data_IF_814772793052
#
_entry.id   IF_814772793052
#
_cell.length_a   1.000
_cell.length_b   1.000
_cell.length_c   1.000
_cell.angle_alpha   90.00
_cell.angle_beta   90.00
_cell.angle_gamma   90.00
#
_symmetry.space_group_name_H-M   'P 1'
#
loop_
_entity.id
_entity.type
_entity.pdbx_description
1 polymer ?
#
# COMPACT_ATOMS: atom_id res chain seq x y z
N UNK A 1 59.08 -36.20 15.29
CA UNK A 1 59.44 -35.78 16.48
C UNK A 1 58.00 -34.14 16.42
N UNK A 2 57.56 -34.63 16.86
CA UNK A 2 56.08 -33.79 17.96
C UNK A 2 56.82 -33.50 19.16
N UNK A 3 56.59 -32.33 19.67
CA UNK A 3 55.96 -31.97 20.78
C UNK A 3 55.18 -30.88 20.46
N UNK A 4 53.59 -29.99 20.52
CA UNK A 4 53.19 -29.75 21.42
C UNK A 4 53.56 -27.53 21.75
N UNK A 5 51.99 -27.30 21.30
CA UNK A 5 51.49 -26.13 21.97
C UNK A 5 51.77 -25.79 23.52
N UNK A 6 51.19 -24.85 23.88
CA UNK A 6 49.96 -24.32 24.41
C UNK A 6 50.42 -22.28 24.64
N UNK A 7 49.09 -22.14 24.61
CA UNK A 7 48.71 -20.74 25.77
C UNK A 7 48.74 -19.16 24.82
N UNK A 8 47.49 -18.90 24.08
CA UNK A 8 46.20 -18.01 24.90
C UNK A 8 46.50 -16.51 25.41
N UNK A 9 46.42 -15.17 25.20
CA UNK A 9 46.00 -14.23 25.76
C UNK A 9 44.12 -13.92 25.06
N UNK A 10 43.25 -13.90 26.01
CA UNK A 10 42.00 -13.67 25.07
C UNK A 10 41.71 -12.49 25.79
N UNK A 11 40.88 -11.81 24.65
CA UNK A 11 39.56 -10.61 25.38
C UNK A 11 40.19 -9.37 24.75
N UNK A 12 39.17 -8.36 24.66
CA UNK A 12 37.79 -8.57 24.17
C UNK A 12 37.80 -7.33 23.19
N UNK A 13 37.30 -7.53 21.83
CA UNK A 13 36.41 -6.67 21.01
C UNK A 13 34.90 -6.32 21.32
N UNK A 14 34.75 -5.86 22.61
CA UNK A 14 33.65 -5.33 23.17
C UNK A 14 33.89 -4.20 22.65
N UNK A 15 33.40 -3.41 21.53
CA UNK A 15 33.08 -1.93 21.68
C UNK A 15 32.98 -1.61 19.97
N UNK A 16 32.07 -2.49 19.16
CA UNK A 16 31.32 -2.50 18.32
C UNK A 16 30.00 -2.29 18.41
N UNK A 17 28.97 -2.54 19.79
CA UNK A 17 27.28 -1.92 20.46
C UNK A 17 27.54 -0.71 20.51
N UNK A 18 27.60 0.06 19.00
CA UNK A 18 27.40 1.13 18.96
C UNK A 18 26.58 1.68 17.02
N UNK A 19 26.30 0.67 16.34
CA UNK A 19 25.65 0.93 15.20
C UNK A 19 24.37 0.03 15.34
N UNK A 20 23.12 0.69 15.99
CA UNK A 20 22.29 0.68 16.32
C UNK A 20 21.49 -0.80 15.06
N UNK A 21 21.03 -2.04 15.19
CA UNK A 21 19.98 -2.66 14.57
C UNK A 21 18.43 -1.92 14.74
N UNK A 22 18.49 -1.37 13.51
CA UNK A 22 17.18 -0.95 13.40
C UNK A 22 16.84 0.12 12.26
N UNK A 23 16.72 -1.06 11.05
CA UNK A 23 16.06 -0.69 9.89
C UNK A 23 15.52 -1.44 9.01
N UNK A 24 14.92 -2.19 9.34
CA UNK A 24 14.05 -3.62 8.79
C UNK A 24 12.58 -2.91 9.62
N UNK A 25 12.41 -1.27 9.52
CA UNK A 25 11.02 -1.36 10.43
C UNK A 25 10.45 0.09 9.48
N UNK A 26 11.30 0.53 8.66
CA UNK A 26 10.86 2.18 8.15
C UNK A 26 10.53 1.94 6.88
N UNK A 27 9.44 1.87 6.68
CA UNK A 27 8.71 2.26 5.35
C UNK A 27 9.63 3.43 4.39
N UNK A 28 10.37 3.32 3.06
CA UNK A 28 10.92 3.96 2.58
C UNK A 28 9.72 4.51 2.11
N UNK A 29 9.82 6.21 2.67
CA UNK A 29 8.93 7.53 1.75
C UNK A 29 8.94 8.06 0.59
N UNK A 30 8.75 8.56 0.00
CA UNK A 30 9.07 9.20 -1.69
C UNK A 30 10.31 10.56 -0.99
N UNK A 31 11.04 10.33 -2.02
CA UNK A 31 12.37 11.81 -1.50
C UNK A 31 11.68 12.95 -1.35
N UNK A 32 10.50 13.28 -1.61
CA UNK A 32 9.91 14.78 -1.94
C UNK A 32 8.72 14.73 -1.03
N UNK A 33 8.10 13.65 -0.49
CA UNK A 33 6.44 13.70 0.18
C UNK A 33 6.66 12.79 1.17
N UNK A 34 6.04 12.34 2.62
CA UNK A 34 5.51 11.62 3.44
C UNK A 34 4.51 10.48 2.81
N UNK A 35 4.24 9.96 1.54
CA UNK A 35 3.74 9.41 1.00
C UNK A 35 4.54 8.69 0.59
N UNK A 36 4.41 7.18 0.91
CA UNK A 36 4.14 5.92 0.99
C UNK A 36 4.13 5.18 -0.73
N UNK A 37 4.93 4.88 -1.64
CA UNK A 37 4.39 4.24 -2.98
C UNK A 37 4.03 2.89 -2.38
N UNK A 38 2.92 2.47 -3.40
CA UNK A 38 2.46 0.69 -3.17
C UNK A 38 3.09 -0.15 -3.46
N UNK A 39 4.46 0.02 -3.95
CA UNK A 39 5.47 -0.40 -5.03
C UNK A 39 6.40 -1.20 -3.53
N UNK A 40 6.78 -0.34 -2.70
CA UNK A 40 7.62 -0.34 -1.67
C UNK A 40 7.09 -1.38 -0.32
N UNK A 41 5.51 -1.00 -0.63
CA UNK A 41 4.81 -2.06 0.69
C UNK A 41 4.84 -3.56 0.00
N UNK A 42 4.18 -3.45 -1.40
CA UNK A 42 3.78 -4.77 -1.57
C UNK A 42 4.69 -5.51 -2.92
N UNK A 43 6.35 -5.22 -2.97
CA UNK A 43 7.07 -5.97 -3.68
C UNK A 43 8.16 -6.35 -2.22
N UNK A 44 7.73 -5.89 -0.71
CA UNK A 44 9.03 -6.11 -0.25
C UNK A 44 8.78 -7.81 -0.09
N UNK A 45 10.17 -8.25 0.39
CA UNK A 45 10.46 -9.53 0.31
C UNK A 45 8.50 -10.72 1.63
N UNK A 46 8.97 -9.28 2.32
CA UNK A 46 7.96 -10.55 3.34
C UNK A 46 6.43 -9.86 3.03
N UNK A 47 6.34 -9.12 1.49
CA UNK A 47 4.88 -8.95 1.14
C UNK A 47 4.00 -8.26 2.16
N UNK A 48 4.81 -6.84 2.71
CA UNK A 48 4.17 -5.95 3.38
C UNK A 48 3.95 -6.20 5.66
N UNK A 49 4.29 -7.92 5.41
CA UNK A 49 3.51 -7.55 6.73
C UNK A 49 4.71 -7.60 7.71
N UNK A 50 5.61 -7.49 7.86
CA UNK A 50 6.85 -6.56 8.64
C UNK A 50 6.50 -4.97 8.40
N UNK A 51 5.91 -4.61 8.17
CA UNK A 51 5.01 -3.39 8.07
C UNK A 51 4.05 -2.93 8.59
N UNK A 52 2.92 -3.80 9.27
CA UNK A 52 1.95 -4.27 10.07
C UNK A 52 2.66 -3.34 11.55
N UNK A 53 1.39 -3.05 11.87
CA UNK A 53 1.09 -1.84 12.88
C UNK A 53 1.56 -0.25 12.65
N UNK A 54 2.73 -0.04 11.35
CA UNK A 54 3.02 1.39 10.81
C UNK A 54 1.62 2.03 10.44
N UNK A 55 1.87 3.73 10.55
CA UNK A 55 0.99 4.22 10.26
C UNK A 55 2.09 4.87 8.76
N UNK A 56 0.95 4.60 7.63
CA UNK A 56 1.87 4.99 6.38
C UNK A 56 0.95 6.42 5.59
N UNK A 57 1.20 6.95 4.99
CA UNK A 57 0.26 7.57 4.10
C UNK A 57 0.37 7.59 2.66
N UNK A 58 -0.80 6.67 1.92
CA UNK A 58 -0.46 6.54 0.70
C UNK A 58 -1.65 7.17 -0.36
N UNK A 59 -1.48 7.73 -1.53
CA UNK A 59 -2.44 8.42 -2.34
C UNK A 59 -2.37 7.43 -3.78
N UNK A 60 -3.32 7.48 -4.50
CA UNK A 60 -3.60 6.73 -5.47
C UNK A 60 -5.41 6.81 -6.18
N UNK A 61 -5.92 6.54 -7.03
CA UNK A 61 -7.26 6.15 -7.16
C UNK A 61 -7.62 5.01 -7.07
N UNK A 62 -9.36 5.28 -6.79
CA UNK A 62 -10.16 3.74 -6.22
C UNK A 62 -10.01 3.28 -7.40
N UNK A 63 -9.76 2.32 -7.78
CA UNK A 63 -10.38 0.78 -8.79
C UNK A 63 -11.71 0.42 -8.68
N UNK A 64 -11.81 -0.15 -7.27
CA UNK A 64 -12.87 -0.57 -6.88
C UNK A 64 -13.34 -0.26 -5.78
N UNK A 65 -14.57 0.22 -5.19
CA UNK A 65 -15.27 0.50 -3.65
C UNK A 65 -15.95 -0.58 -3.68
N UNK A 66 -16.41 -1.15 -3.02
CA UNK A 66 -17.72 -1.93 -2.04
C UNK A 66 -17.96 -1.16 -0.80
N UNK A 67 -19.42 -1.46 -0.38
CA UNK A 67 -19.61 -1.28 1.23
C UNK A 67 -19.90 -2.18 1.63
N UNK A 68 -19.68 -2.50 2.88
CA UNK A 68 -20.00 -3.72 3.71
C UNK A 68 -20.26 -3.53 4.99
N UNK A 69 -20.87 -4.35 5.50
CA UNK A 69 -21.59 -4.35 6.86
C UNK A 69 -22.64 -2.89 7.50
N UNK A 70 -23.59 -3.19 6.07
CA UNK A 70 -24.43 -2.38 6.22
C UNK A 70 -24.01 -0.81 5.91
N UNK A 71 -23.45 -0.55 5.27
CA UNK A 71 -22.57 0.38 5.70
C UNK A 71 -21.69 1.44 6.88
N UNK A 72 -21.33 -0.05 7.63
CA UNK A 72 -20.34 0.89 9.16
C UNK A 72 -18.85 0.58 8.42
N UNK A 73 -18.56 0.36 6.82
CA UNK A 73 -17.24 0.12 6.56
C UNK A 73 -17.33 -0.22 5.26
N UNK A 74 -15.93 0.81 4.41
CA UNK A 74 -16.02 0.20 2.71
C UNK A 74 -14.22 -0.32 2.34
N UNK A 75 -14.33 -1.36 1.86
CA UNK A 75 -13.76 -1.54 1.10
C UNK A 75 -13.44 -1.06 -0.40
N UNK A 76 -12.04 -0.28 -0.22
CA UNK A 76 -11.41 0.01 -1.06
C UNK A 76 -10.08 -0.30 -1.95
N UNK A 77 -9.92 -0.65 -3.52
CA UNK A 77 -8.69 -1.00 -3.60
C UNK A 77 -8.04 0.11 -4.29
N UNK A 78 -7.27 0.43 -3.91
CA UNK A 78 -6.25 1.73 -4.45
C UNK A 78 -5.13 1.48 -5.33
N UNK A 79 -5.45 2.05 -6.21
CA UNK A 79 -3.70 2.08 -7.48
C UNK A 79 -3.16 3.33 -7.55
N UNK A 80 -1.91 3.25 -7.28
CA UNK A 80 -0.97 4.39 -7.24
C UNK A 80 -0.56 4.49 -8.83
N UNK A 81 -0.71 3.17 -9.50
CA UNK A 81 -0.01 3.27 -11.00
C UNK A 81 1.75 3.06 -10.44
N UNK A 82 2.18 2.73 -9.28
CA UNK A 82 3.94 2.44 -9.37
C UNK A 82 3.65 1.03 -9.56
N UNK A 83 2.59 0.20 -9.15
CA UNK A 83 2.44 -1.10 -9.29
C UNK A 83 1.00 -1.94 -10.14
N UNK A 84 1.34 -3.08 -10.90
CA UNK A 84 0.08 -3.75 -11.30
C UNK A 84 -0.60 -4.48 -10.25
N UNK A 85 -0.42 -4.94 -8.80
CA UNK A 85 -1.20 -5.07 -8.10
C UNK A 85 -2.17 -3.31 -7.06
N UNK A 86 -3.01 -4.52 -6.65
CA UNK A 86 -3.94 -2.98 -5.86
C UNK A 86 -3.64 -3.34 -4.52
N UNK A 87 -3.92 -2.13 -3.64
CA UNK A 87 -4.00 -2.01 -1.93
C UNK A 87 -5.24 -2.02 -1.60
N UNK A 88 -5.37 -3.05 -0.68
CA UNK A 88 -6.52 -2.72 0.30
C UNK A 88 -6.69 -1.84 1.00
N UNK A 89 -7.73 -1.18 1.38
CA UNK A 89 -7.64 -0.17 2.24
C UNK A 89 -9.24 -0.28 2.57
N UNK A 90 -9.95 -0.06 3.87
CA UNK A 90 -10.58 -0.13 5.00
C UNK A 90 -10.92 1.45 5.47
N UNK A 91 -12.08 1.70 5.16
CA UNK A 91 -12.70 3.13 5.59
C UNK A 91 -13.76 2.69 6.25
N UNK A 92 -13.47 3.34 7.92
CA UNK A 92 -14.88 2.98 8.94
C UNK A 92 -15.67 4.34 8.35
N UNK A 93 -17.15 3.89 8.66
CA UNK A 93 -17.84 5.40 7.87
C UNK A 93 -17.95 6.74 8.94
N UNK A 94 -17.19 6.35 10.66
CA UNK A 94 -16.84 7.46 11.55
C UNK A 94 -16.00 8.56 10.64
N UNK A 95 -15.03 8.32 9.76
CA UNK A 95 -14.04 8.69 9.80
C UNK A 95 -14.19 9.95 8.31
N UNK A 96 -15.53 9.42 7.13
CA UNK A 96 -15.90 10.18 6.04
C UNK A 96 -17.07 9.50 5.16
N UNK A 97 -17.77 10.11 4.56
CA UNK A 97 -18.77 9.86 3.79
C UNK A 97 -18.19 8.85 2.74
N UNK A 98 -18.85 7.52 3.10
CA UNK A 98 -18.50 6.01 2.46
C UNK A 98 -19.17 6.19 0.65
N UNK A 99 -19.86 7.33 0.46
CA UNK A 99 -20.55 7.12 -0.62
C UNK A 99 -19.68 7.92 -1.81
N UNK A 100 -18.93 9.05 -1.61
CA UNK A 100 -18.76 9.75 -2.52
C UNK A 100 -17.40 9.35 -2.98
N UNK A 101 -16.29 8.23 -2.12
CA UNK A 101 -15.16 7.98 -1.80
C UNK A 101 -15.21 6.68 -2.63
N UNK A 102 -16.48 5.74 -2.49
CA UNK A 102 -16.47 4.62 -3.13
C UNK A 102 -16.72 4.83 -4.45
N UNK A 103 -17.13 5.93 -5.15
CA UNK A 103 -16.40 5.83 -7.11
C UNK A 103 -15.08 5.71 -7.70
N UNK A 104 -15.24 4.74 -8.46
CA UNK A 104 -14.37 4.49 -9.00
C UNK A 104 -13.86 5.59 -10.20
N UNK A 105 -12.39 6.02 -9.53
CA UNK A 105 -11.30 7.03 -10.63
C UNK A 105 -11.34 8.04 -9.33
N UNK A 106 -11.67 7.83 -8.35
CA UNK A 106 -11.39 9.17 -7.06
C UNK A 106 -10.04 9.11 -6.78
N UNK A 107 -10.06 10.17 -6.71
CA UNK A 107 -8.49 9.92 -6.29
C UNK A 107 -8.40 10.88 -4.59
N UNK A 108 -7.49 10.02 -4.24
CA UNK A 108 -7.64 9.61 -2.57
C UNK A 108 -6.07 9.47 -1.98
N UNK A 109 -5.84 10.78 -0.98
CA UNK A 109 -4.44 10.46 -0.39
C UNK A 109 -5.29 10.32 1.27
N UNK A 110 -4.72 8.90 1.70
CA UNK A 110 -5.27 8.50 3.39
C UNK A 110 -4.49 8.36 3.83
N UNK A 111 -4.38 8.26 5.17
CA UNK A 111 -3.17 8.14 5.85
C UNK A 111 -3.85 7.12 7.68
N UNK A 112 -2.98 6.09 7.37
CA UNK A 112 -3.24 4.71 8.52
C UNK A 112 -2.62 4.17 8.40
N UNK A 113 -3.29 2.67 9.08
CA UNK A 113 -2.07 1.69 9.73
C UNK A 113 -2.46 0.67 9.04
N UNK A 114 -1.20 0.31 8.36
CA UNK A 114 -0.95 -1.26 7.78
C UNK A 114 -1.40 -2.08 8.98
N UNK A 115 -1.98 -3.02 8.14
CA UNK A 115 -2.78 -4.41 8.97
C UNK A 115 -2.43 -5.76 8.14
N UNK A 116 -1.62 -6.63 8.76
CA UNK A 116 -2.08 -7.90 8.63
C UNK A 116 -3.15 -8.20 7.96
N UNK A 117 -4.09 -9.12 6.96
CA UNK A 117 -5.61 -9.68 6.80
C UNK A 117 -5.49 -11.00 7.41
N UNK A 118 -6.82 -11.14 7.75
CA UNK A 118 -6.87 -12.62 8.44
C UNK A 118 -6.46 -13.67 7.51
N UNK A 119 -6.23 -15.12 7.56
CA UNK A 119 -5.71 -15.78 6.82
C UNK A 119 -6.78 -16.07 6.35
N UNK A 120 -6.74 -15.97 5.00
CA UNK A 120 -8.10 -16.44 3.51
C UNK A 120 -7.40 -15.22 2.37
N UNK A 121 -7.14 -14.34 2.58
CA UNK A 121 -6.81 -12.92 2.30
C UNK A 121 -5.89 -13.28 1.00
N UNK A 122 -6.18 -13.07 -0.76
CA UNK A 122 -5.54 -12.74 -1.87
C UNK A 122 -4.61 -11.55 -1.38
N UNK A 123 -4.97 -10.74 -0.59
CA UNK A 123 -4.05 -9.86 -0.69
C UNK A 123 -3.29 -9.91 1.17
N UNK A 124 -1.68 -9.79 0.92
CA UNK A 124 -0.99 -9.86 2.01
C UNK A 124 -1.24 -8.61 2.84
N UNK A 125 -1.57 -7.22 2.98
CA UNK A 125 -1.72 -6.36 3.80
C UNK A 125 -2.91 -5.43 3.24
N UNK A 126 -3.73 -5.13 4.50
CA UNK A 126 -4.58 -3.89 4.41
C UNK A 126 -4.45 -2.91 5.04
N UNK A 127 -4.89 -1.87 4.76
CA UNK A 127 -4.43 -0.33 5.46
C UNK A 127 -5.97 -0.03 5.90
N UNK A 128 -5.85 0.34 7.57
CA UNK A 128 -6.80 0.55 8.08
C UNK A 128 -6.70 2.45 7.63
N UNK A 129 -7.76 3.01 7.47
CA UNK A 129 -7.83 4.59 7.35
C UNK A 129 -7.56 4.78 8.74
N UNK A 130 -7.17 6.09 9.20
CA UNK A 130 -7.29 6.35 10.30
C UNK A 130 -7.89 8.33 9.98
N UNK A 131 -7.29 8.83 8.52
CA UNK A 131 -7.77 10.25 8.39
C UNK A 131 -7.25 10.30 6.78
N UNK A 132 -8.87 10.94 6.48
CA UNK A 132 -8.61 10.81 4.83
C UNK A 132 -8.11 12.56 4.59
N UNK A 133 -7.03 12.68 4.29
CA UNK A 133 -6.07 13.70 4.34
C UNK A 133 -6.81 14.37 2.61
N UNK A 134 -7.25 13.91 1.56
CA UNK A 134 -7.46 14.49 0.46
C UNK A 134 -8.72 13.46 -0.42
N UNK A 135 -9.67 14.15 -0.57
CA UNK A 135 -10.81 13.03 -1.72
C UNK A 135 -10.48 14.11 -2.96
N UNK A 136 -10.41 13.91 -4.46
CA UNK A 136 -11.01 14.76 -5.51
C UNK A 136 -11.91 13.47 -6.06
N UNK A 137 -13.29 14.12 -5.64
CA UNK A 137 -14.44 12.86 -5.66
C UNK A 137 -14.60 13.12 -7.38
N UNK A 138 -15.23 12.28 -7.55
CA UNK A 138 -15.47 11.95 -9.65
C UNK A 138 -16.95 11.63 -9.73
N UNK A 139 -17.45 12.44 -10.40
CA UNK A 139 -18.36 11.95 -10.73
C UNK A 139 -18.73 10.53 -11.83
N UNK A 140 -19.54 9.64 -11.11
CA UNK A 140 -19.46 8.21 -11.24
C UNK A 140 -20.05 8.28 -13.42
N UNK A 141 -20.82 9.60 -13.30
CA UNK A 141 -21.53 9.38 -14.47
C UNK A 141 -21.22 9.43 -16.17
N UNK A 142 -19.99 10.96 -15.59
CA UNK A 142 -18.69 11.30 -16.45
C UNK A 142 -17.44 10.59 -16.35
N UNK A 143 -17.48 9.44 -15.91
CA UNK A 143 -16.57 8.73 -16.16
C UNK A 143 -16.27 7.62 -16.68
N UNK A 144 -15.77 7.65 -17.90
CA UNK A 144 -15.33 6.83 -19.25
C UNK A 144 -14.51 5.38 -19.10
N UNK A 145 -14.54 4.90 -17.96
CA UNK A 145 -14.11 3.86 -17.41
C UNK A 145 -14.69 2.77 -16.70
N UNK A 146 -15.59 1.74 -17.10
CA UNK A 146 -16.62 1.13 -16.89
C UNK A 146 -15.29 -0.01 -15.69
N UNK A 147 -16.13 -0.15 -14.95
CA UNK A 147 -15.58 -1.49 -13.69
C UNK A 147 -15.04 -2.61 -14.25
N UNK A 148 -15.72 -3.03 -15.76
CA UNK A 148 -15.91 -4.16 -16.73
C UNK A 148 -14.21 -3.98 -17.12
N UNK A 149 -13.83 -5.33 -17.85
CA UNK A 149 -12.70 -5.43 -18.62
C UNK A 149 -12.42 -4.50 -20.08
N UNK A 150 -12.03 -3.68 -20.35
CA UNK A 150 -12.00 -2.71 -21.27
C UNK A 150 -11.73 -3.05 -22.48
N UNK A 151 -12.23 -3.44 -23.33
CA UNK A 151 -11.47 -4.03 -24.64
C UNK A 151 -9.63 -2.55 -25.31
N UNK A 152 -9.27 -2.92 -26.03
CA UNK A 152 -8.22 -2.25 -26.70
C UNK A 152 -8.60 -0.78 -27.47
N UNK A 153 -10.11 -1.21 -28.27
CA UNK A 153 -10.59 -0.29 -29.13
C UNK A 153 -11.25 0.80 -28.03
N UNK A 154 -11.84 0.75 -27.34
CA UNK A 154 -12.38 1.25 -25.87
C UNK A 154 -10.72 2.65 -25.65
N UNK A 155 -9.99 1.92 -24.95
CA UNK A 155 -8.66 2.31 -24.19
C UNK A 155 -8.48 2.89 -25.56
N UNK A 156 -7.94 2.90 -26.75
CA UNK A 156 -8.06 3.70 -27.85
C UNK A 156 -8.48 5.65 -28.05
N UNK A 157 -9.69 5.11 -27.59
CA UNK A 157 -10.78 6.75 -27.66
C UNK A 157 -10.47 7.91 -26.26
N UNK A 158 -10.03 6.94 -25.12
CA UNK A 158 -9.60 7.31 -24.16
C UNK A 158 -8.37 7.38 -23.69
N UNK A 159 -7.87 7.55 -24.59
CA UNK A 159 -6.03 7.48 -24.52
C UNK A 159 -5.43 7.90 -23.33
N UNK A 160 -5.60 9.30 -22.90
CA UNK A 160 -5.60 9.85 -21.37
C UNK A 160 -6.08 9.03 -20.08
N UNK A 161 -6.82 7.64 -20.09
CA UNK A 161 -6.96 7.35 -19.28
C UNK A 161 -6.45 6.12 -19.39
N UNK A 162 -6.41 5.69 -19.94
CA UNK A 162 -5.27 3.68 -20.65
C UNK A 162 -4.22 3.68 -19.27
N UNK A 163 -3.45 4.76 -19.13
CA UNK A 163 -2.35 4.75 -17.76
C UNK A 163 -2.72 4.54 -16.32
N UNK A 164 -4.50 4.50 -15.97
CA UNK A 164 -5.24 4.18 -15.04
C UNK A 164 -5.72 2.75 -14.87
N UNK A 165 -5.61 2.18 -16.22
CA UNK A 165 -6.04 0.60 -16.42
C UNK A 165 -5.01 0.02 -16.09
N UNK A 166 -5.65 -1.38 -15.75
CA UNK A 166 -4.69 -2.78 -15.43
C UNK A 166 -4.30 -3.51 -17.01
N UNK A 167 -4.96 -3.01 -18.09
CA UNK A 167 -4.43 -3.64 -19.22
C UNK A 167 -3.36 -3.17 -19.66
N UNK A 168 -2.07 -3.55 -19.53
CA UNK A 168 -0.95 -3.51 -20.05
C UNK A 168 -1.35 -4.11 -21.90
N UNK A 169 -0.82 -3.90 -22.64
CA UNK A 169 -0.74 -4.52 -24.27
C UNK A 169 0.24 -5.55 -24.38
#
# INVERSE_FOLDING_TARGET
MEPASPMESVLPMEQLASITVSDETVVAKHEFSDRVPIKSILYRQDGGCGLAGQQVRVGGWVKTGRKQGGGSFAFLEVSDGTCPKNLQVIIDASVTDLGQIVATGTCVVLDGMLKVPPEGTKQKVELRVEEVVHVGPVDPAKYPLPKTKLTLEFLRDVVHLRSKTSTVP
#
